data_IF_010072244504
#
_entry.id   IF_010072244504
#
_cell.length_a   1.000
_cell.length_b   1.000
_cell.length_c   1.000
_cell.angle_alpha   90.00
_cell.angle_beta   90.00
_cell.angle_gamma   90.00
#
_symmetry.space_group_name_H-M   'P 1'
#
loop_
_entity.id
_entity.type
_entity.pdbx_description
1 polymer ?
#
# COMPACT_ATOMS: atom_id res chain seq x y z
N UNK A 1 75.89 20.54 -23.52
CA UNK A 1 74.68 19.85 -23.19
C UNK A 1 73.78 19.96 -22.03
N UNK A 2 72.30 20.55 -22.30
CA UNK A 2 71.65 20.92 -21.03
C UNK A 2 70.31 19.92 -21.34
N UNK A 3 70.63 18.83 -20.59
CA UNK A 3 69.74 17.81 -20.04
C UNK A 3 67.87 18.45 -19.95
N UNK A 4 67.28 18.69 -20.82
CA UNK A 4 65.93 18.71 -20.54
C UNK A 4 64.65 17.78 -19.50
N UNK A 5 64.62 17.58 -18.80
CA UNK A 5 63.84 17.07 -17.64
C UNK A 5 62.27 17.08 -18.05
N UNK A 6 61.59 16.25 -18.69
CA UNK A 6 60.08 16.23 -19.21
C UNK A 6 59.22 15.49 -17.86
N UNK A 7 58.26 16.76 -17.51
CA UNK A 7 57.73 15.96 -16.13
C UNK A 7 56.48 16.07 -16.72
N UNK A 8 56.18 14.69 -17.09
CA UNK A 8 54.95 13.98 -17.47
C UNK A 8 53.55 14.34 -15.85
N UNK A 9 52.88 14.86 -16.08
CA UNK A 9 51.70 15.25 -15.07
C UNK A 9 50.78 14.32 -15.51
N UNK A 10 50.32 13.49 -14.62
CA UNK A 10 49.18 12.74 -15.02
C UNK A 10 47.88 12.96 -13.91
N UNK A 11 47.43 13.20 -14.73
CA UNK A 11 45.71 14.06 -14.22
C UNK A 11 45.27 12.53 -13.78
N UNK A 12 44.90 12.17 -12.72
CA UNK A 12 43.79 11.27 -11.90
C UNK A 12 42.50 11.71 -11.97
N UNK A 13 41.79 11.83 -13.06
CA UNK A 13 40.50 11.79 -12.95
C UNK A 13 39.48 10.82 -12.20
N UNK A 14 39.30 11.26 -10.80
CA UNK A 14 38.36 10.81 -10.19
C UNK A 14 37.29 10.84 -10.09
N UNK A 15 36.48 10.09 -10.48
CA UNK A 15 35.26 9.58 -11.14
C UNK A 15 34.53 9.18 -9.45
N UNK A 16 34.22 10.55 -9.23
CA UNK A 16 33.21 10.41 -7.53
C UNK A 16 31.58 9.68 -8.81
N UNK A 17 31.46 8.44 -8.55
CA UNK A 17 30.59 7.93 -9.01
C UNK A 17 29.40 8.12 -7.69
N UNK A 18 28.83 9.28 -7.43
CA UNK A 18 28.22 9.40 -6.30
C UNK A 18 26.53 8.17 -6.78
N UNK A 19 26.78 7.12 -5.62
CA UNK A 19 25.98 6.36 -5.83
C UNK A 19 25.01 6.89 -5.23
N UNK A 20 23.77 6.89 -5.95
CA UNK A 20 22.20 7.75 -5.91
C UNK A 20 21.91 6.69 -4.91
N UNK A 21 21.53 6.63 -3.74
CA UNK A 21 20.87 6.20 -2.72
C UNK A 21 19.26 5.90 -3.52
N UNK A 22 18.66 5.06 -3.61
CA UNK A 22 17.45 4.87 -4.20
C UNK A 22 16.26 4.78 -3.13
N UNK A 23 15.54 5.52 -3.69
CA UNK A 23 14.21 5.60 -2.96
C UNK A 23 13.80 4.09 -2.58
N UNK A 24 13.76 4.10 -1.26
CA UNK A 24 13.12 2.75 -0.12
C UNK A 24 11.99 2.51 -0.99
N UNK A 25 11.63 1.37 -1.89
CA UNK A 25 10.84 0.73 -2.27
C UNK A 25 10.87 1.02 -3.57
N UNK A 26 12.11 1.71 -4.45
CA UNK A 26 11.97 1.84 -5.59
C UNK A 26 12.19 0.87 -6.65
N UNK A 27 12.53 -0.74 -6.00
CA UNK A 27 12.26 -1.76 -7.18
C UNK A 27 11.32 -2.55 -6.90
N UNK A 28 10.68 -2.33 -6.35
CA UNK A 28 8.65 -2.77 -6.44
C UNK A 28 8.07 -1.76 -7.44
N UNK A 29 8.44 -0.50 -7.19
CA UNK A 29 7.92 0.51 -8.58
C UNK A 29 8.53 0.09 -9.75
N UNK A 30 9.86 0.12 -9.97
CA UNK A 30 10.32 -0.38 -11.10
C UNK A 30 9.92 -2.27 -11.72
N UNK A 31 9.66 -2.17 -10.94
CA UNK A 31 8.71 -4.08 -11.02
C UNK A 31 7.17 -3.83 -11.45
N UNK A 32 6.70 -3.13 -11.44
CA UNK A 32 5.14 -2.50 -11.69
C UNK A 32 5.19 -1.97 -13.07
N UNK A 33 6.37 -1.16 -13.29
CA UNK A 33 6.64 -0.67 -14.11
C UNK A 33 6.76 -1.34 -15.56
N UNK A 34 7.37 -2.89 -15.50
CA UNK A 34 8.12 -3.82 -16.46
C UNK A 34 6.55 -4.10 -16.21
N UNK A 35 5.95 -4.99 -14.89
CA UNK A 35 4.62 -5.56 -15.44
C UNK A 35 3.56 -4.93 -16.21
N UNK A 36 3.42 -3.63 -16.28
CA UNK A 36 3.05 -2.49 -17.04
C UNK A 36 3.08 -2.60 -18.79
N UNK A 37 4.55 -2.71 -18.77
CA UNK A 37 5.03 -2.93 -20.31
C UNK A 37 4.96 -4.32 -20.70
N UNK A 38 5.55 -5.34 -20.14
CA UNK A 38 4.73 -6.78 -20.58
C UNK A 38 3.65 -7.36 -20.20
N UNK A 39 2.71 -6.62 -20.02
CA UNK A 39 1.29 -6.44 -19.91
C UNK A 39 0.66 -5.22 -19.96
N UNK A 40 0.40 -4.68 -21.04
CA UNK A 40 -0.42 -3.25 -20.60
C UNK A 40 -1.79 -3.37 -19.52
N UNK A 41 -1.86 -2.36 -18.39
CA UNK A 41 -2.90 -2.40 -17.58
C UNK A 41 -4.09 -2.57 -18.31
N UNK A 42 -5.39 -3.15 -17.94
CA UNK A 42 -6.79 -3.38 -18.34
C UNK A 42 -7.00 -2.06 -17.50
N UNK A 43 -7.59 -1.49 -18.56
CA UNK A 43 -9.18 -0.47 -18.29
C UNK A 43 -10.34 -0.65 -17.52
N UNK A 44 -10.98 -0.51 -17.18
CA UNK A 44 -11.80 -0.27 -16.29
C UNK A 44 -11.54 -1.55 -14.84
N UNK A 45 -10.35 -2.14 -14.93
CA UNK A 45 -10.01 -2.68 -13.73
C UNK A 45 -10.07 -2.00 -11.78
N UNK A 46 -10.09 -2.99 -11.32
CA UNK A 46 -10.27 -2.71 -9.62
C UNK A 46 -8.85 -2.77 -9.76
N UNK A 47 -7.97 -1.32 -8.90
CA UNK A 47 -6.51 -1.04 -8.67
C UNK A 47 -6.49 -1.51 -6.97
N UNK A 48 -5.97 -2.83 -6.96
CA UNK A 48 -5.28 -2.48 -5.50
C UNK A 48 -4.25 -1.59 -4.98
N UNK A 49 -4.32 -0.64 -3.94
CA UNK A 49 -3.27 -0.04 -3.64
C UNK A 49 -2.78 -0.16 -2.48
N UNK A 50 -1.54 -0.42 -1.79
CA UNK A 50 -1.05 -0.68 -0.30
C UNK A 50 0.29 -1.51 -0.16
N UNK A 51 0.45 -1.87 0.71
CA UNK A 51 1.22 -3.16 1.66
C UNK A 51 0.61 -4.58 1.37
N UNK A 52 2.36 -4.86 2.84
CA UNK A 52 2.43 -6.52 2.48
C UNK A 52 1.20 -7.58 2.92
N UNK A 53 -0.39 -7.38 3.27
CA UNK A 53 -1.45 -7.90 3.13
C UNK A 53 -1.93 -7.83 1.51
N UNK A 54 -2.09 -6.98 0.30
CA UNK A 54 -1.81 -7.02 -0.82
C UNK A 54 -0.80 -7.85 -1.43
N UNK A 55 0.17 -7.52 -1.33
CA UNK A 55 1.73 -7.95 -2.03
C UNK A 55 1.39 -9.50 -1.48
N UNK A 56 0.79 -10.26 -0.37
CA UNK A 56 0.50 -11.65 -0.13
C UNK A 56 -0.16 -11.82 -0.73
N UNK A 57 -1.23 -11.66 -1.10
CA UNK A 57 -2.72 -11.87 -1.79
C UNK A 57 -2.60 -11.93 -3.27
N UNK A 58 -1.68 -12.83 -3.57
CA UNK A 58 -1.49 -13.20 -4.93
C UNK A 58 -2.12 -13.79 -5.81
N UNK A 59 -2.99 -15.00 -5.14
CA UNK A 59 -4.22 -15.16 -6.25
C UNK A 59 -5.27 -14.59 -5.70
N UNK A 60 -5.34 -12.75 -5.58
CA UNK A 60 -6.83 -12.36 -5.32
C UNK A 60 -7.80 -12.68 -6.66
N UNK A 61 -7.40 -12.50 -7.92
CA UNK A 61 -8.06 -12.62 -8.63
C UNK A 61 -9.14 -14.23 -8.52
N UNK A 62 -8.91 -15.30 -8.33
CA UNK A 62 -9.63 -16.27 -7.93
C UNK A 62 -10.72 -15.98 -6.90
N UNK A 63 -10.49 -15.02 -6.08
CA UNK A 63 -11.55 -14.68 -5.32
C UNK A 63 -12.71 -13.99 -5.81
N UNK A 64 -12.70 -13.51 -6.97
CA UNK A 64 -13.48 -13.11 -7.72
C UNK A 64 -13.65 -12.84 -9.35
N UNK A 65 -13.48 -13.58 -9.89
CA UNK A 65 -13.52 -14.06 -10.96
C UNK A 65 -13.93 -13.40 -12.32
N UNK A 66 -15.01 -12.57 -11.75
CA UNK A 66 -16.06 -11.98 -12.45
C UNK A 66 -15.38 -10.56 -13.01
N UNK A 67 -14.32 -10.27 -12.06
CA UNK A 67 -13.64 -8.99 -11.42
C UNK A 67 -12.18 -8.76 -12.54
N UNK A 68 -11.84 -8.25 -13.10
CA UNK A 68 -10.91 -7.60 -13.40
C UNK A 68 -9.80 -6.51 -12.28
N UNK A 69 -8.84 -7.31 -11.99
CA UNK A 69 -7.69 -7.06 -10.76
C UNK A 69 -6.67 -6.92 -10.66
N UNK A 70 -6.10 -5.45 -10.85
CA UNK A 70 -4.81 -4.96 -10.65
C UNK A 70 -4.07 -4.77 -9.09
N UNK A 71 -3.64 -5.86 -8.69
CA UNK A 71 -2.84 -5.37 -7.46
C UNK A 71 -1.57 -5.18 -7.97
N UNK A 72 -1.47 -3.74 -6.95
CA UNK A 72 0.11 -2.64 -6.99
C UNK A 72 0.81 -2.84 -5.25
N UNK A 73 0.21 -3.68 -4.60
CA UNK A 73 0.41 -3.83 -2.91
C UNK A 73 2.27 -3.98 -2.89
N UNK A 74 2.86 -2.65 -2.15
CA UNK A 74 3.85 -3.18 -1.92
C UNK A 74 4.62 -3.57 -0.21
N UNK A 75 5.04 -4.77 0.06
CA UNK A 75 5.27 -5.10 1.49
C UNK A 75 5.90 -4.08 2.10
N UNK A 76 5.47 -3.58 3.32
CA UNK A 76 6.25 -3.04 4.37
C UNK A 76 5.95 -1.38 4.09
N UNK A 77 4.99 -0.83 2.94
CA UNK A 77 4.85 0.28 2.66
C UNK A 77 4.12 0.65 3.60
N UNK A 78 4.49 2.42 3.78
CA UNK A 78 3.58 3.01 5.05
C UNK A 78 2.80 4.13 4.02
N UNK A 79 1.77 4.93 4.75
CA UNK A 79 0.82 5.82 3.90
C UNK A 79 1.85 7.16 3.34
N UNK A 80 2.76 7.50 3.73
CA UNK A 80 3.51 7.92 3.40
C UNK A 80 4.86 7.71 2.04
N UNK A 81 4.90 6.71 1.89
CA UNK A 81 5.45 5.89 0.60
C UNK A 81 4.06 5.61 -0.45
N UNK A 82 2.84 5.49 0.18
CA UNK A 82 1.83 5.85 -1.15
C UNK A 82 1.66 7.35 -1.50
N UNK A 83 1.91 8.16 -0.57
CA UNK A 83 1.90 9.67 -1.20
C UNK A 83 3.07 10.20 -2.13
N UNK A 84 4.41 9.22 -1.92
CA UNK A 84 5.84 9.83 -2.60
C UNK A 84 5.69 8.47 -3.85
N UNK A 85 4.83 7.84 -4.29
CA UNK A 85 4.72 7.46 -5.31
C UNK A 85 3.56 7.54 -5.74
N UNK A 86 2.72 8.28 -5.52
CA UNK A 86 1.76 8.47 -5.96
C UNK A 86 1.53 8.43 -7.53
N UNK A 87 1.95 9.40 -8.28
CA UNK A 87 2.02 9.14 -9.70
C UNK A 87 2.41 8.27 -10.19
N UNK A 88 3.24 7.20 -10.02
CA UNK A 88 3.59 5.39 -10.40
C UNK A 88 2.32 4.84 -10.28
N UNK A 89 1.74 5.07 -9.22
CA UNK A 89 1.35 4.18 -8.64
C UNK A 89 -0.30 4.54 -9.07
N UNK A 90 -0.80 5.78 -10.10
CA UNK A 90 -2.02 6.17 -10.64
C UNK A 90 -1.62 6.16 -11.78
N UNK A 91 -0.72 7.07 -12.28
CA UNK A 91 -0.51 7.28 -13.81
C UNK A 91 -0.76 6.65 -14.94
N UNK A 92 -0.38 5.59 -14.39
CA UNK A 92 -0.39 3.93 -15.91
C UNK A 92 -1.53 3.43 -16.05
N UNK A 93 -2.20 3.75 -14.96
CA UNK A 93 -3.28 2.85 -14.61
C UNK A 93 -4.98 3.63 -15.50
N UNK A 94 -6.04 3.22 -16.08
CA UNK A 94 -7.06 3.87 -16.22
C UNK A 94 -8.69 2.71 -15.08
N UNK A 95 -8.47 3.10 -13.93
CA UNK A 95 -9.39 1.91 -13.03
C UNK A 95 -10.63 2.72 -12.92
N UNK A 96 -12.19 1.79 -12.30
CA UNK A 96 -13.20 1.90 -12.08
C UNK A 96 -13.14 2.09 -11.09
N UNK A 97 -12.11 1.82 -9.76
CA UNK A 97 -12.61 1.48 -8.43
C UNK A 97 -11.05 1.37 -8.13
N UNK A 98 -10.42 2.27 -6.87
CA UNK A 98 -9.63 1.69 -6.13
C UNK A 98 -9.61 1.93 -4.47
N UNK A 99 -8.89 0.35 -4.35
CA UNK A 99 -8.98 -0.30 -2.98
C UNK A 99 -7.95 -0.16 -2.33
N UNK A 100 -7.72 0.64 -1.21
CA UNK A 100 -6.35 1.05 -0.07
C UNK A 100 -6.66 -0.04 0.93
N UNK A 101 -5.35 -0.67 1.39
CA UNK A 101 -5.41 -0.91 2.28
C UNK A 101 -3.49 -0.81 2.77
N UNK A 102 -3.78 0.61 4.03
CA UNK A 102 -2.23 0.48 4.30
C UNK A 102 -2.65 1.63 5.90
N UNK A 103 -1.53 2.02 6.31
CA UNK A 103 -1.83 2.44 7.99
C UNK A 103 -1.17 1.86 8.69
N UNK A 104 -1.56 0.18 8.75
CA UNK A 104 -0.73 -0.53 9.71
C UNK A 104 0.83 -0.10 10.17
N UNK A 105 1.60 -0.57 9.22
CA UNK A 105 2.90 -0.06 9.05
C UNK A 105 3.47 1.20 9.29
N UNK A 106 2.32 2.19 9.32
CA UNK A 106 3.09 3.52 9.51
C UNK A 106 3.38 3.73 11.35
N UNK A 107 2.61 2.96 12.07
CA UNK A 107 2.71 2.89 13.85
C UNK A 107 3.23 2.16 13.94
N UNK A 108 3.83 0.77 12.97
CA UNK A 108 4.61 -0.12 13.48
C UNK A 108 6.28 0.56 13.14
N UNK A 109 6.78 1.77 12.23
CA UNK A 109 7.76 2.08 11.73
C UNK A 109 8.07 3.76 12.26
N UNK A 110 7.01 4.02 13.69
CA UNK A 110 7.04 5.20 14.51
C UNK A 110 5.91 4.97 15.46
N UNK A 111 6.24 4.15 16.90
CA UNK A 111 5.39 3.89 17.96
C UNK A 111 4.55 5.53 18.42
N UNK A 112 5.28 5.98 18.12
CA UNK A 112 4.93 7.78 18.84
C UNK A 112 3.81 8.41 17.70
N UNK A 113 3.54 8.20 16.84
CA UNK A 113 2.61 8.60 15.74
C UNK A 113 0.91 8.52 16.12
N UNK A 114 0.46 9.47 16.30
CA UNK A 114 -1.15 9.58 16.80
C UNK A 114 -1.80 9.17 15.33
N UNK A 115 -3.17 8.58 16.04
CA UNK A 115 -3.92 8.73 14.71
C UNK A 115 -4.55 9.43 13.66
N UNK A 116 -4.35 10.61 14.35
CA UNK A 116 -4.68 12.02 13.53
C UNK A 116 -3.71 12.55 12.72
N UNK A 117 -2.47 11.74 12.89
CA UNK A 117 -1.53 11.73 11.56
C UNK A 117 -1.31 11.14 10.75
N UNK A 118 -1.18 9.65 11.29
CA UNK A 118 -1.64 9.12 10.08
C UNK A 118 -3.16 8.91 9.22
N UNK A 119 -4.73 9.55 9.83
CA UNK A 119 -5.00 9.98 9.20
C UNK A 119 -5.05 10.92 7.89
N UNK A 120 -4.21 12.23 8.90
CA UNK A 120 -3.72 12.98 7.69
C UNK A 120 -2.74 12.84 6.50
N UNK A 121 -1.95 11.44 6.52
CA UNK A 121 -1.15 10.84 5.47
C UNK A 121 -2.03 10.43 4.42
N UNK A 122 -3.56 9.67 5.19
CA UNK A 122 -4.30 8.70 4.23
C UNK A 122 -5.19 9.99 3.78
N UNK A 123 -5.79 11.20 4.32
CA UNK A 123 -6.41 12.19 3.66
C UNK A 123 -5.64 12.49 2.24
N UNK A 124 -4.37 12.98 2.84
CA UNK A 124 -3.63 13.48 1.27
C UNK A 124 -3.76 12.45 -0.04
N UNK A 125 -3.38 11.21 0.43
CA UNK A 125 -3.26 10.16 -0.73
C UNK A 125 -4.42 9.67 -1.43
N UNK A 126 -6.01 10.29 -0.08
CA UNK A 126 -7.09 10.22 -1.07
C UNK A 126 -7.58 11.44 -1.90
N UNK A 127 -6.93 12.31 -1.42
CA UNK A 127 -6.70 13.90 -2.08
C UNK A 127 -6.10 13.94 -3.13
N UNK A 128 -4.99 13.05 -3.24
CA UNK A 128 -4.15 12.82 -4.73
C UNK A 128 -4.96 12.19 -5.74
N UNK A 129 -5.55 10.83 -5.27
CA UNK A 129 -6.67 10.48 -6.52
C UNK A 129 -7.55 11.15 -6.79
N UNK A 130 -7.59 11.77 -5.99
CA UNK A 130 -9.34 12.28 -6.63
C UNK A 130 -8.57 13.49 -8.32
N UNK A 131 -7.44 14.09 -7.08
CA UNK A 131 -6.50 14.90 -8.77
C UNK A 131 -6.42 14.14 -9.84
N UNK A 132 -6.18 13.12 -9.89
CA UNK A 132 -6.08 12.27 -11.32
C UNK A 132 -7.65 11.91 -11.56
N UNK A 133 -8.58 11.13 -10.85
CA UNK A 133 -9.42 10.12 -10.47
C UNK A 133 -10.95 10.96 -10.35
N UNK A 134 -11.53 12.33 -10.36
CA UNK A 134 -12.22 12.98 -9.41
C UNK A 134 -13.11 12.41 -9.11
N UNK A 135 -13.96 11.47 -9.97
CA UNK A 135 -15.28 10.93 -9.58
C UNK A 135 -15.50 8.80 -9.31
N UNK A 136 -13.91 8.94 -9.50
CA UNK A 136 -13.51 7.42 -9.40
C UNK A 136 -13.98 6.71 -7.63
N UNK A 137 -14.70 5.41 -7.84
CA UNK A 137 -14.88 4.78 -6.29
C UNK A 137 -13.62 4.69 -5.97
N UNK A 138 -13.14 4.65 -4.65
CA UNK A 138 -12.08 4.88 -3.60
C UNK A 138 -12.42 4.03 -2.63
N UNK A 139 -12.33 3.00 -2.30
CA UNK A 139 -13.13 2.26 -1.10
C UNK A 139 -11.18 2.40 -0.12
N UNK A 140 -11.42 2.29 1.10
CA UNK A 140 -10.67 1.86 2.26
C UNK A 140 -11.07 0.55 2.73
N UNK A 141 -10.32 -0.63 3.17
CA UNK A 141 -10.09 -1.59 3.93
C UNK A 141 -9.51 -1.06 5.44
N UNK A 142 -10.41 -1.10 6.67
CA UNK A 142 -9.65 -1.15 8.07
C UNK A 142 -8.41 -1.48 8.36
N UNK A 143 -8.05 -1.28 9.14
CA UNK A 143 -6.32 -1.52 9.61
C UNK A 143 -7.19 -2.79 10.57
N UNK A 144 -6.68 -4.32 9.91
CA UNK A 144 -6.59 -5.55 10.48
C UNK A 144 -6.00 -5.36 12.00
N UNK A 145 -6.38 -5.91 13.36
CA UNK A 145 -6.01 -6.19 14.62
C UNK A 145 -4.95 -7.60 14.45
N UNK A 146 -3.97 -7.07 13.55
CA UNK A 146 -2.46 -8.08 13.81
C UNK A 146 -2.34 -8.97 15.58
N UNK A 147 -2.18 -10.08 15.66
CA UNK A 147 -2.14 -10.42 16.63
C UNK A 147 -0.59 -9.63 17.24
N UNK A 148 0.28 -10.00 16.69
CA UNK A 148 1.78 -9.51 17.16
C UNK A 148 1.96 -7.99 17.34
N UNK A 149 0.75 -7.13 16.64
CA UNK A 149 0.77 -5.72 17.30
C UNK A 149 0.19 -5.10 18.05
N UNK A 150 -0.58 -6.13 18.88
CA UNK A 150 -1.70 -5.69 19.99
C UNK A 150 -1.96 -4.52 21.02
N UNK A 151 -0.27 -3.96 21.57
CA UNK A 151 -0.34 -3.33 21.73
C UNK A 151 -0.47 -1.72 20.94
N UNK A 152 -0.55 -2.36 19.53
CA UNK A 152 -1.15 -0.74 18.77
C UNK A 152 -2.15 -0.66 18.18
N UNK A 153 -3.21 -1.37 18.53
CA UNK A 153 -4.45 -1.62 18.35
C UNK A 153 -5.46 -0.48 19.21
N UNK A 154 -5.47 -0.07 19.57
CA UNK A 154 -5.91 1.53 20.39
C UNK A 154 -6.09 2.13 19.42
N UNK A 155 -4.63 2.61 18.71
CA UNK A 155 -4.27 3.08 17.42
C UNK A 155 -5.00 3.31 16.31
N UNK A 156 -4.38 1.88 15.97
CA UNK A 156 -6.06 0.77 14.78
C UNK A 156 -6.69 1.43 14.73
N UNK A 157 -8.14 1.41 15.75
CA UNK A 157 -9.03 1.57 16.08
C UNK A 157 -9.45 2.74 15.81
N UNK A 158 -9.14 3.89 16.60
CA UNK A 158 -8.92 5.75 16.18
C UNK A 158 -8.52 6.02 15.39
N UNK A 159 -7.72 5.14 14.37
CA UNK A 159 -7.23 5.55 13.07
C UNK A 159 -8.45 5.16 12.42
N UNK A 160 -9.09 3.94 12.24
CA UNK A 160 -10.10 3.48 11.75
C UNK A 160 -10.94 3.92 11.82
N UNK A 161 -11.70 4.87 12.86
CA UNK A 161 -12.54 5.55 13.13
C UNK A 161 -12.30 6.62 12.38
N UNK A 162 -11.42 7.47 12.21
CA UNK A 162 -11.60 8.90 11.38
C UNK A 162 -11.53 8.84 10.21
N UNK A 163 -10.83 7.21 9.64
CA UNK A 163 -10.82 7.66 8.20
C UNK A 163 -12.64 6.67 7.52
N UNK A 164 -13.13 6.44 8.31
CA UNK A 164 -14.18 5.51 7.99
C UNK A 164 -15.45 6.83 8.00
N UNK A 165 -15.27 7.89 9.63
CA UNK A 165 -15.73 9.24 9.25
C UNK A 165 -15.68 10.05 8.28
N UNK A 166 -14.50 10.02 7.72
CA UNK A 166 -14.04 10.64 6.08
C UNK A 166 -14.72 10.19 5.14
N UNK A 167 -14.26 9.13 4.58
CA UNK A 167 -15.24 8.11 3.48
C UNK A 167 -16.85 8.20 3.35
N UNK A 168 -17.55 8.45 5.09
CA UNK A 168 -18.87 8.47 4.81
C UNK A 168 -19.11 9.75 4.08
N UNK A 169 -18.15 10.74 4.01
CA UNK A 169 -18.75 12.52 3.71
C UNK A 169 -18.28 12.60 2.25
N UNK A 170 -17.58 11.66 1.75
CA UNK A 170 -17.22 11.59 0.34
C UNK A 170 -17.95 10.75 -0.75
N UNK A 171 -18.58 11.76 -1.57
CA UNK A 171 -19.40 11.12 -2.71
C UNK A 171 -18.16 9.98 -3.60
N UNK A 172 -18.49 8.39 -4.10
CA UNK A 172 -17.90 7.71 -4.47
C UNK A 172 -16.75 7.17 -3.65
N UNK A 173 -16.92 6.64 -2.19
CA UNK A 173 -16.20 6.28 -1.58
C UNK A 173 -16.60 5.46 -0.11
N UNK A 174 -16.30 4.04 0.20
CA UNK A 174 -16.48 3.46 0.88
C UNK A 174 -15.76 3.19 1.81
N UNK A 175 -16.11 2.60 2.95
CA UNK A 175 -15.13 2.18 4.37
C UNK A 175 -15.32 0.75 4.73
N UNK A 176 -14.43 -0.20 4.29
CA UNK A 176 -14.59 -1.83 4.19
C UNK A 176 -14.20 -1.98 5.58
N UNK A 177 -15.08 -2.44 6.50
CA UNK A 177 -15.04 -2.92 7.87
C UNK A 177 -14.30 -4.32 8.16
N UNK A 178 -13.51 -4.86 7.99
CA UNK A 178 -12.74 -6.33 8.27
C UNK A 178 -12.89 -6.96 9.95
N UNK A 179 -12.36 -5.65 10.59
CA UNK A 179 -12.25 -5.63 12.01
C UNK A 179 -13.32 -6.91 12.36
N UNK A 180 -14.60 -6.79 12.73
CA UNK A 180 -15.78 -8.15 13.25
C UNK A 180 -15.60 -8.94 12.51
N UNK A 181 -15.04 -8.96 11.61
CA UNK A 181 -15.11 -10.35 10.42
C UNK A 181 -14.00 -11.11 11.09
N UNK A 182 -13.05 -10.59 11.35
CA UNK A 182 -12.08 -11.13 11.83
C UNK A 182 -11.74 -11.60 13.30
N UNK A 183 -12.64 -11.40 14.09
CA UNK A 183 -12.73 -11.63 15.56
C UNK A 183 -13.72 -12.98 15.57
N UNK A 184 -13.59 -13.89 16.61
CA UNK A 184 -14.83 -15.10 16.96
C UNK A 184 -15.83 -14.51 17.71
N UNK A 185 -16.87 -14.92 17.89
CA UNK A 185 -18.08 -15.08 18.80
C UNK A 185 -17.91 -14.37 19.82
N UNK A 186 -16.80 -14.13 20.74
CA UNK A 186 -16.49 -13.57 21.93
C UNK A 186 -15.81 -12.26 21.74
N UNK A 187 -15.78 -11.53 20.33
CA UNK A 187 -15.34 -10.36 20.22
C UNK A 187 -13.30 -10.53 20.21
N UNK A 188 -12.96 -11.64 20.41
CA UNK A 188 -11.29 -11.94 20.09
C UNK A 188 -10.60 -12.14 18.54
N UNK A 189 -9.83 -11.32 18.34
CA UNK A 189 -8.93 -11.46 17.36
C UNK A 189 -8.99 -13.13 16.82
N UNK A 190 -9.14 -13.64 16.18
CA UNK A 190 -8.71 -15.34 15.23
C UNK A 190 -7.86 -15.20 14.97
N UNK A 191 -6.41 -15.96 16.37
CA UNK A 191 -5.01 -16.16 15.67
C UNK A 191 -5.00 -17.27 14.54
N UNK A 192 -5.73 -18.02 14.64
CA UNK A 192 -6.10 -19.21 13.49
C UNK A 192 -6.01 -18.68 12.17
N UNK A 193 -6.41 -17.35 12.06
CA UNK A 193 -6.40 -16.39 10.47
C UNK A 193 -4.97 -16.18 10.26
N UNK A 194 -3.92 -16.09 11.37
CA UNK A 194 -2.50 -15.25 10.71
C UNK A 194 -1.60 -16.77 10.39
N UNK A 195 -0.28 -16.34 9.88
CA UNK A 195 0.77 -16.94 9.38
C UNK A 195 0.90 -17.25 11.38
N UNK A 196 2.31 -17.73 11.15
CA UNK A 196 3.70 -17.92 12.16
C UNK A 196 4.14 -16.64 12.99
N UNK A 197 3.55 -15.63 12.05
CA UNK A 197 3.93 -14.48 12.52
C UNK A 197 3.16 -13.65 12.90
N UNK A 198 2.12 -14.08 13.41
CA UNK A 198 0.70 -12.98 13.69
C UNK A 198 0.51 -11.80 13.77
N UNK A 199 1.13 -11.93 11.77
CA UNK A 199 0.64 -10.47 11.39
C UNK A 199 0.05 -10.75 9.68
N UNK A 200 0.83 -11.38 9.12
CA UNK A 200 0.26 -11.45 7.62
C UNK A 200 -0.49 -13.24 7.96
N UNK A 201 -1.93 -13.07 6.62
CA UNK A 201 -2.69 -13.44 6.53
C UNK A 201 -2.58 -14.92 6.26
N UNK A 202 -3.00 -15.99 6.55
CA UNK A 202 -3.79 -17.41 5.52
C UNK A 202 -4.56 -17.31 4.98
N UNK A 203 -5.27 -17.95 4.42
CA UNK A 203 -6.12 -17.98 3.05
C UNK A 203 -7.02 -17.83 4.02
N UNK A 204 -7.67 -18.38 4.80
CA UNK A 204 -9.07 -18.23 5.71
C UNK A 204 -8.86 -16.54 5.77
N UNK A 205 -8.10 -15.86 6.03
CA UNK A 205 -7.76 -14.65 6.27
C UNK A 205 -8.74 -13.61 5.04
N UNK A 206 -8.19 -14.07 3.87
CA UNK A 206 -8.18 -13.58 2.64
C UNK A 206 -9.51 -14.18 2.49
N UNK A 207 -10.11 -15.20 2.26
CA UNK A 207 -11.47 -15.87 2.13
C UNK A 207 -12.89 -14.57 3.36
N UNK A 208 -12.00 -14.07 4.51
CA UNK A 208 -12.98 -13.16 4.75
C UNK A 208 -13.03 -12.10 4.41
N UNK A 209 -11.38 -11.62 3.79
CA UNK A 209 -11.75 -10.14 3.12
C UNK A 209 -12.61 -10.15 2.17
N UNK A 210 -12.63 -11.26 1.11
CA UNK A 210 -13.14 -10.93 -0.46
C UNK A 210 -14.56 -11.02 -0.14
N UNK A 211 -15.19 -12.08 1.29
CA UNK A 211 -16.57 -11.92 1.08
C UNK A 211 -17.33 -10.60 1.26
N UNK A 212 -16.07 -9.87 2.36
CA UNK A 212 -16.82 -8.89 3.05
C UNK A 212 -16.38 -7.31 2.44
N UNK A 213 -15.45 -7.65 1.00
CA UNK A 213 -15.41 -6.62 0.08
C UNK A 213 -16.06 -7.23 -1.02
N UNK A 214 -16.83 -8.22 -1.37
CA UNK A 214 -17.98 -8.60 -2.63
C UNK A 214 -18.54 -7.45 -2.81
N UNK A 215 -19.77 -7.25 -2.11
CA UNK A 215 -20.47 -6.23 -2.23
C UNK A 215 -20.00 -4.55 -2.57
N UNK A 216 -18.89 -4.27 -2.34
CA UNK A 216 -18.19 -3.12 -2.52
C UNK A 216 -17.59 -2.51 -3.93
N UNK A 217 -17.34 -4.42 -4.58
CA UNK A 217 -16.70 -4.57 -6.12
C UNK A 217 -17.54 -3.72 -7.14
N UNK A 218 -17.19 -3.30 -8.13
CA UNK A 218 -17.56 -2.56 -8.82
C UNK A 218 -17.72 -3.38 -10.04
#
# INVERSE_FOLDING_TARGET
MKKLFSVTFLFFLILNISAQNKPTFWDDIQYFDQLNKDNPPKKDAILLLGSSSFTRWTNVSDYFPDKTIINRGFGGSILSDLNFYSKELLQPYSPKQIIIYCGENDFAADEELKPRQVFKRFKKFFCGIRDYYPDIQVDYISIKLSPSRQHLWIKYLATNELIKKFMQRKENADYIDITRAMNDVNGNVRKDLFLEDMLHMKPEGYQIWAREMKSFLK
#
